data_IF_811131451487
#
_entry.id   IF_811131451487
#
_cell.length_a   1.000
_cell.length_b   1.000
_cell.length_c   1.000
_cell.angle_alpha   90.00
_cell.angle_beta   90.00
_cell.angle_gamma   90.00
#
_symmetry.space_group_name_H-M   'P 1'
#
loop_
_entity.id
_entity.type
_entity.pdbx_description
1 polymer ?
#
# COMPACT_ATOMS: atom_id res chain seq x y z
N UNK A 1 1.53 14.41 -32.53
CA UNK A 1 1.99 13.64 -31.73
C UNK A 1 2.01 14.82 -30.21
N UNK A 2 2.26 13.60 -28.94
CA UNK A 2 2.87 14.34 -27.95
C UNK A 2 4.28 14.65 -27.29
N UNK A 3 5.25 14.26 -28.30
CA UNK A 3 6.47 14.83 -28.31
C UNK A 3 7.18 14.56 -27.19
N UNK A 4 7.03 12.77 -26.84
CA UNK A 4 8.10 11.98 -25.82
C UNK A 4 9.21 12.25 -26.27
N UNK A 5 9.57 11.74 -27.26
CA UNK A 5 10.66 12.33 -27.92
C UNK A 5 11.43 13.22 -28.08
N UNK A 6 11.47 14.60 -27.31
CA UNK A 6 11.93 15.41 -27.25
C UNK A 6 12.74 15.26 -25.69
N UNK A 7 12.42 14.22 -24.88
CA UNK A 7 12.87 14.34 -23.82
C UNK A 7 13.05 12.84 -22.71
N UNK A 8 12.80 11.42 -24.02
CA UNK A 8 13.42 10.38 -23.45
C UNK A 8 13.70 9.78 -25.09
N UNK A 9 14.15 8.58 -24.81
CA UNK A 9 15.11 7.89 -25.81
C UNK A 9 13.77 6.78 -26.56
N UNK A 10 13.05 7.35 -27.40
CA UNK A 10 11.80 6.45 -27.87
C UNK A 10 11.81 7.41 -30.01
N UNK A 11 11.22 5.94 -30.33
CA UNK A 11 11.18 6.72 -31.76
C UNK A 11 9.80 8.23 -31.93
N UNK A 12 11.04 9.01 -32.51
CA UNK A 12 10.03 10.28 -32.76
C UNK A 12 8.82 9.47 -34.22
N UNK A 13 8.10 10.02 -34.10
CA UNK A 13 7.21 10.37 -35.30
C UNK A 13 7.09 11.42 -35.99
N UNK A 14 7.22 11.20 -37.28
CA UNK A 14 7.06 12.74 -38.34
C UNK A 14 5.92 13.55 -38.03
N UNK A 15 4.78 13.49 -37.20
CA UNK A 15 3.81 13.95 -37.25
C UNK A 15 4.20 15.06 -36.26
N UNK A 16 3.83 17.08 -36.46
CA UNK A 16 3.75 17.49 -35.10
C UNK A 16 3.34 17.24 -34.20
N UNK A 17 4.29 18.17 -32.86
CA UNK A 17 3.56 17.84 -31.49
C UNK A 17 2.36 18.61 -31.44
N UNK A 18 1.16 18.40 -30.90
CA UNK A 18 0.20 19.04 -30.74
C UNK A 18 -0.23 18.78 -29.09
N UNK A 19 0.60 18.33 -28.58
CA UNK A 19 0.51 18.06 -26.82
C UNK A 19 1.52 19.02 -26.20
N UNK A 20 1.47 18.96 -24.63
CA UNK A 20 2.31 19.58 -24.11
C UNK A 20 3.31 18.27 -23.33
N UNK A 21 4.57 18.57 -23.06
CA UNK A 21 5.09 17.46 -22.85
C UNK A 21 6.61 17.85 -21.60
N UNK A 22 7.37 17.57 -20.73
CA UNK A 22 8.19 17.99 -19.95
C UNK A 22 8.76 16.92 -18.82
N UNK A 23 9.77 17.21 -18.09
CA UNK A 23 10.16 16.50 -16.91
C UNK A 23 9.67 16.95 -16.10
N UNK A 24 9.24 16.32 -14.36
CA UNK A 24 9.23 16.73 -13.54
C UNK A 24 10.08 16.10 -12.24
N UNK A 25 10.41 16.87 -11.27
CA UNK A 25 11.52 16.21 -10.28
C UNK A 25 10.46 16.15 -9.20
N UNK A 26 10.67 15.22 -8.84
CA UNK A 26 10.08 14.73 -7.35
C UNK A 26 10.69 15.42 -6.20
N UNK A 27 9.45 16.06 -5.45
CA UNK A 27 9.99 17.08 -4.01
C UNK A 27 9.55 16.72 -3.02
N UNK A 28 8.50 15.03 -2.72
CA UNK A 28 8.39 14.61 -1.44
C UNK A 28 9.32 13.76 -1.40
N UNK A 29 9.58 13.31 -0.07
CA UNK A 29 10.57 13.14 0.27
C UNK A 29 10.13 10.86 0.97
N UNK A 30 8.88 10.82 0.78
CA UNK A 30 7.90 10.04 0.91
C UNK A 30 8.49 8.46 -0.07
N UNK A 31 8.73 7.48 0.92
CA UNK A 31 8.67 6.36 -0.21
C UNK A 31 7.48 5.49 -0.55
N UNK A 32 6.57 5.98 -0.99
CA UNK A 32 5.30 5.02 -1.10
C UNK A 32 4.08 5.61 -2.37
N UNK A 33 3.59 5.01 -3.32
CA UNK A 33 2.47 5.85 -3.85
C UNK A 33 2.13 6.72 -3.78
N UNK A 34 1.25 6.63 -2.06
CA UNK A 34 0.19 8.11 -1.66
C UNK A 34 1.59 8.83 -1.80
N UNK A 35 2.54 9.18 -1.74
CA UNK A 35 3.25 10.53 -1.32
C UNK A 35 3.49 11.17 -3.02
N UNK A 36 3.57 10.43 -3.68
CA UNK A 36 3.60 10.98 -5.50
C UNK A 36 2.08 11.50 -5.82
N UNK A 37 1.42 10.77 -5.46
CA UNK A 37 -0.40 11.34 -5.74
C UNK A 37 -0.41 12.48 -4.92
N UNK A 38 -0.22 12.40 -3.96
CA UNK A 38 -0.59 13.90 -3.12
C UNK A 38 -0.11 15.26 -3.95
N UNK A 39 1.81 14.87 -3.78
CA UNK A 39 2.12 16.32 -5.17
C UNK A 39 1.92 16.12 -6.59
N UNK A 40 1.53 15.19 -7.21
CA UNK A 40 0.82 15.60 -8.20
C UNK A 40 -0.64 16.23 -8.50
N UNK A 41 -1.31 16.09 -7.14
CA UNK A 41 -2.55 17.11 -6.51
C UNK A 41 -2.04 18.18 -5.79
N UNK A 42 -0.73 18.79 -5.58
CA UNK A 42 -0.39 20.23 -5.25
C UNK A 42 -0.22 19.73 -3.56
N UNK A 43 0.13 18.50 -3.05
CA UNK A 43 0.41 18.00 -1.74
C UNK A 43 1.85 17.58 -1.51
N UNK A 44 2.68 18.18 -1.97
CA UNK A 44 4.17 17.56 -1.38
C UNK A 44 4.43 16.99 -0.22
N UNK A 45 4.78 16.11 -0.04
CA UNK A 45 5.21 15.22 1.38
C UNK A 45 6.39 15.74 1.55
N UNK A 46 6.54 16.65 2.83
CA UNK A 46 8.31 17.03 3.44
C UNK A 46 8.34 16.17 4.69
N UNK A 47 7.62 15.24 5.19
CA UNK A 47 8.38 14.38 5.96
C UNK A 47 7.96 13.02 5.67
N UNK A 48 8.62 12.44 5.62
CA UNK A 48 8.65 10.94 4.89
C UNK A 48 8.00 10.07 5.84
N UNK A 49 7.25 9.28 5.54
CA UNK A 49 6.08 7.98 6.07
C UNK A 49 7.37 7.22 6.05
N UNK A 50 7.16 6.32 7.60
CA UNK A 50 7.94 5.30 8.60
C UNK A 50 8.31 4.49 7.50
N UNK A 51 9.09 3.23 7.63
CA UNK A 51 9.51 3.19 7.18
C UNK A 51 10.23 1.61 8.16
N UNK A 52 10.19 0.44 8.13
CA UNK A 52 10.72 -0.67 8.50
C UNK A 52 11.30 -2.17 8.39
N UNK A 53 12.72 -1.44 7.75
CA UNK A 53 13.53 -2.51 7.05
C UNK A 53 13.63 -3.65 7.45
N UNK A 54 13.60 -3.77 9.21
CA UNK A 54 13.61 -4.89 9.52
C UNK A 54 12.77 -5.75 10.23
N UNK A 55 11.37 -5.57 10.02
CA UNK A 55 9.97 -5.73 10.36
C UNK A 55 9.74 -4.37 11.68
N UNK A 56 8.10 -4.59 11.55
CA UNK A 56 7.56 -3.81 12.19
C UNK A 56 8.40 -4.32 14.21
N UNK A 57 8.27 -2.63 15.10
CA UNK A 57 8.94 -3.03 16.05
C UNK A 57 8.16 -4.01 17.06
N UNK A 58 8.14 -4.57 18.42
CA UNK A 58 7.34 -5.54 18.85
C UNK A 58 6.15 -5.11 19.58
N UNK A 59 6.64 -3.35 19.78
CA UNK A 59 5.23 -3.02 21.10
C UNK A 59 4.32 -2.71 19.84
N UNK A 60 4.03 -2.58 18.00
CA UNK A 60 3.32 -2.73 17.24
C UNK A 60 2.63 -3.36 17.03
N UNK A 61 3.35 -4.70 17.07
CA UNK A 61 2.86 -6.04 16.86
C UNK A 61 2.05 -6.51 17.75
N UNK A 62 2.55 -5.87 19.24
CA UNK A 62 1.62 -6.54 20.25
C UNK A 62 0.04 -5.63 20.22
N UNK A 63 0.35 -4.63 19.97
CA UNK A 63 -0.78 -3.26 19.93
C UNK A 63 -1.52 -4.47 18.38
N UNK A 64 -1.29 -4.81 17.50
CA UNK A 64 -1.53 -5.55 16.48
C UNK A 64 -2.64 -6.76 17.00
N UNK A 65 -2.36 -7.41 17.54
CA UNK A 65 -2.31 -8.73 18.47
C UNK A 65 -3.80 -8.62 19.01
N UNK A 66 -3.70 -7.44 20.45
CA UNK A 66 -4.12 -6.65 21.34
C UNK A 66 -5.42 -6.15 20.35
N UNK A 67 -5.79 -5.95 19.21
CA UNK A 67 -6.85 -4.79 18.84
C UNK A 67 -7.38 -5.36 17.53
N UNK A 68 -6.46 -6.45 16.93
CA UNK A 68 -7.40 -7.77 16.06
C UNK A 68 -7.96 -8.60 16.68
N UNK A 69 -7.24 -9.03 18.25
CA UNK A 69 -7.11 -10.67 18.45
C UNK A 69 -6.57 -11.24 17.46
N UNK A 70 -5.84 -11.21 16.74
CA UNK A 70 -5.17 -12.24 15.61
C UNK A 70 -3.62 -12.23 16.58
N UNK A 71 -3.34 -13.31 16.53
CA UNK A 71 -1.80 -13.71 16.62
C UNK A 71 -1.15 -13.33 14.81
N UNK A 72 0.24 -13.41 14.19
CA UNK A 72 0.54 -13.31 12.99
C UNK A 72 1.91 -14.41 12.63
N UNK A 73 2.22 -14.33 11.59
CA UNK A 73 3.31 -14.89 11.21
C UNK A 73 4.24 -13.99 10.18
N UNK A 74 5.31 -13.80 9.85
CA UNK A 74 6.34 -13.32 9.58
C UNK A 74 6.68 -12.23 10.26
N UNK A 75 6.31 -11.04 10.00
CA UNK A 75 6.89 -9.12 10.53
C UNK A 75 8.16 -9.52 9.82
N UNK A 76 8.47 -9.60 9.02
CA UNK A 76 9.62 -8.72 7.72
C UNK A 76 9.24 -8.54 6.57
N UNK A 77 10.68 -7.69 6.11
CA UNK A 77 10.55 -7.66 4.59
C UNK A 77 10.92 -8.41 3.49
N UNK A 78 10.10 -8.77 3.23
CA UNK A 78 9.58 -10.00 1.98
C UNK A 78 8.76 -9.31 0.56
N UNK A 79 9.11 -9.95 -0.46
CA UNK A 79 8.58 -10.17 -1.57
C UNK A 79 6.88 -11.06 -1.14
N UNK A 80 5.91 -10.19 -1.56
CA UNK A 80 4.44 -10.81 -0.99
C UNK A 80 4.64 -12.62 -1.94
N UNK A 81 4.75 -12.86 -3.40
CA UNK A 81 4.86 -13.47 -3.53
C UNK A 81 5.40 -14.78 -2.54
N UNK A 82 6.57 -14.66 -2.24
CA UNK A 82 7.60 -15.33 -1.39
C UNK A 82 7.21 -15.59 0.07
N UNK A 83 6.81 -14.82 0.86
CA UNK A 83 6.66 -14.79 2.03
C UNK A 83 4.77 -15.78 2.00
N UNK A 84 4.18 -15.48 1.05
CA UNK A 84 2.75 -16.31 0.86
C UNK A 84 2.88 -17.96 1.01
N UNK A 85 4.19 -17.96 -0.18
CA UNK A 85 4.57 -19.71 -0.95
C UNK A 85 5.18 -20.40 0.98
N UNK A 86 6.11 -19.79 1.13
CA UNK A 86 7.09 -20.09 2.43
C UNK A 86 5.73 -19.94 3.42
N UNK A 87 4.80 -19.22 3.62
CA UNK A 87 4.27 -19.51 5.29
C UNK A 87 2.57 -19.66 4.95
N UNK A 88 2.34 -19.71 3.67
CA UNK A 88 0.93 -20.02 3.40
C UNK A 88 0.62 -21.52 4.29
N UNK A 89 1.19 -22.95 3.95
CA UNK A 89 0.75 -23.96 4.54
C UNK A 89 0.89 -23.45 6.43
N UNK A 90 1.31 -22.61 7.24
CA UNK A 90 1.39 -22.67 8.57
C UNK A 90 0.09 -21.26 8.77
N UNK A 91 0.15 -20.44 8.07
CA UNK A 91 -1.38 -19.83 7.87
C UNK A 91 -2.31 -20.71 8.08
N UNK A 92 -2.47 -21.17 7.20
CA UNK A 92 -3.77 -22.17 6.41
C UNK A 92 -4.29 -23.43 7.99
N UNK A 93 -2.97 -23.70 8.45
CA UNK A 93 -2.66 -24.35 9.95
C UNK A 93 -3.41 -23.70 11.73
N UNK A 94 -2.78 -22.50 11.48
CA UNK A 94 -2.61 -22.01 12.21
C UNK A 94 -4.03 -20.88 12.18
N UNK A 95 -4.74 -20.05 11.09
CA UNK A 95 -5.79 -19.37 11.29
C UNK A 95 -4.71 -17.73 11.05
N UNK A 96 -3.37 -17.66 11.72
CA UNK A 96 -2.90 -16.52 11.80
C UNK A 96 -2.19 -15.90 10.67
N UNK A 97 -2.75 -14.61 10.08
CA UNK A 97 -2.63 -13.88 8.86
C UNK A 97 -1.10 -13.48 8.70
N UNK A 98 -0.50 -13.72 7.88
CA UNK A 98 1.13 -13.20 7.33
C UNK A 98 1.14 -11.39 7.47
N UNK A 99 1.99 -11.39 8.14
CA UNK A 99 2.29 -9.84 8.23
C UNK A 99 3.66 -9.36 7.80
N UNK A 100 3.63 -8.81 6.85
CA UNK A 100 5.28 -8.10 6.37
C UNK A 100 5.20 -6.92 5.90
N UNK A 101 6.00 -6.47 5.44
CA UNK A 101 6.73 -5.01 4.68
C UNK A 101 7.44 -5.46 3.64
N UNK A 102 7.91 -4.04 3.17
CA UNK A 102 8.90 -3.81 1.84
C UNK A 102 9.31 -2.79 2.03
N UNK A 103 10.26 -2.13 1.13
CA UNK A 103 11.32 -0.97 1.17
C UNK A 103 10.16 0.21 1.24
N UNK A 104 8.80 0.42 0.92
CA UNK A 104 7.98 1.56 0.95
C UNK A 104 7.49 1.05 2.58
N UNK A 105 6.69 2.40 2.60
CA UNK A 105 6.02 2.75 3.98
C UNK A 105 4.59 2.25 3.89
N UNK A 106 4.58 0.81 4.00
CA UNK A 106 3.60 -0.50 4.10
C UNK A 106 3.14 -1.26 5.20
N UNK A 107 2.05 -1.51 5.61
CA UNK A 107 1.88 -2.83 6.54
C UNK A 107 1.36 -3.13 5.59
N UNK A 108 1.39 -4.76 5.24
CA UNK A 108 1.10 -5.90 4.66
C UNK A 108 0.24 -6.73 5.07
N UNK A 109 -0.87 -7.10 4.86
CA UNK A 109 -1.46 -8.38 5.81
C UNK A 109 -2.11 -9.31 4.68
N UNK A 110 -1.73 -11.10 4.86
CA UNK A 110 -2.27 -11.45 3.58
C UNK A 110 -2.87 -13.11 4.41
N UNK A 111 -3.76 -13.36 3.76
CA UNK A 111 -4.76 -14.34 4.01
C UNK A 111 -4.74 -15.13 3.05
N UNK A 112 -5.34 -16.03 3.27
CA UNK A 112 -6.11 -17.16 2.11
C UNK A 112 -7.60 -17.13 2.75
N UNK A 113 -8.34 -16.45 1.51
CA UNK A 113 -10.06 -16.33 1.47
C UNK A 113 -10.31 -17.79 2.32
N UNK A 114 -10.05 -19.06 2.38
CA UNK A 114 -10.97 -19.72 2.65
C UNK A 114 -10.84 -19.79 4.43
N UNK A 115 -9.67 -19.20 4.52
CA UNK A 115 -9.31 -19.10 6.38
C UNK A 115 -9.74 -17.94 6.83
N UNK A 116 -9.47 -16.99 6.59
CA UNK A 116 -10.07 -15.46 7.09
C UNK A 116 -10.57 -15.43 5.61
N UNK A 117 -12.10 -14.95 6.02
CA UNK A 117 -12.49 -14.43 4.74
C UNK A 117 -12.96 -13.00 4.24
N UNK A 118 -12.60 -12.64 3.58
CA UNK A 118 -12.14 -11.14 2.87
C UNK A 118 -12.79 -10.32 4.09
N UNK A 119 -14.14 -10.23 3.80
CA UNK A 119 -14.54 -8.92 5.13
C UNK A 119 -13.64 -9.00 6.43
N UNK A 120 -13.71 -10.21 6.47
CA UNK A 120 -12.76 -10.24 8.27
C UNK A 120 -11.09 -9.69 8.06
N UNK A 121 -10.79 -10.01 6.44
CA UNK A 121 -9.53 -9.67 6.13
C UNK A 121 -9.43 -8.04 5.84
N UNK A 122 -10.50 -7.93 5.59
CA UNK A 122 -10.79 -5.79 5.72
C UNK A 122 -10.89 -5.54 7.10
N UNK A 123 -11.99 -5.94 7.48
CA UNK A 123 -11.55 -5.61 8.99
C UNK A 123 -10.52 -5.46 9.85
N UNK A 124 -9.27 -6.20 9.84
CA UNK A 124 -8.47 -6.56 10.17
C UNK A 124 -7.73 -5.56 9.98
N UNK A 125 -7.38 -5.64 8.68
CA UNK A 125 -6.80 -4.47 8.15
C UNK A 125 -7.37 -2.52 8.19
N UNK A 126 -8.60 -2.52 8.68
CA UNK A 126 -9.38 -1.26 8.95
C UNK A 126 -9.07 -0.93 10.15
N UNK A 127 -8.97 -2.13 11.71
CA UNK A 127 -8.15 -1.89 12.64
C UNK A 127 -6.92 -1.51 12.61
N UNK A 128 -5.63 -2.12 12.02
CA UNK A 128 -4.96 -1.84 11.94
C UNK A 128 -4.32 -0.21 11.66
N UNK A 129 -5.32 0.05 10.18
CA UNK A 129 -5.29 1.45 10.21
C UNK A 129 -5.65 2.49 11.47
N UNK A 130 -6.98 2.20 11.95
CA UNK A 130 -7.01 3.31 12.71
C UNK A 130 -6.45 3.00 13.97
N UNK A 131 -6.12 2.23 14.70
CA UNK A 131 -5.93 1.58 16.12
C UNK A 131 -4.07 1.42 16.41
N UNK A 132 -3.61 0.63 15.30
CA UNK A 132 -2.23 0.17 15.74
C UNK A 132 -1.43 1.00 14.46
N UNK A 133 -1.47 1.49 13.26
CA UNK A 133 -0.42 2.45 12.96
C UNK A 133 -0.83 3.67 12.93
N UNK A 134 -0.76 4.56 13.87
CA UNK A 134 -0.95 5.67 14.60
C UNK A 134 0.43 6.34 15.13
N UNK A 135 -0.06 7.42 15.28
CA UNK A 135 1.28 8.38 15.51
C UNK A 135 2.84 8.00 14.56
N UNK A 136 3.53 7.82 15.44
CA UNK A 136 5.14 7.57 15.09
C UNK A 136 5.04 6.10 13.93
N UNK A 137 3.89 5.36 14.05
CA UNK A 137 3.64 4.00 12.98
C UNK A 137 2.97 4.14 11.69
N UNK A 138 2.41 5.75 12.05
CA UNK A 138 1.62 5.99 10.64
C UNK A 138 2.26 5.84 9.37
N UNK A 139 2.39 4.32 9.09
CA UNK A 139 3.11 4.13 7.43
C UNK A 139 1.70 4.66 6.58
N UNK A 140 2.39 4.63 5.32
CA UNK A 140 1.45 4.90 4.01
C UNK A 140 0.67 4.90 3.73
N UNK A 141 0.27 3.12 4.00
CA UNK A 141 -0.95 2.53 3.68
C UNK A 141 -0.92 1.09 4.32
N UNK A 142 -2.09 0.71 4.92
CA UNK A 142 -2.31 -0.82 4.84
C UNK A 142 -2.54 -1.65 4.25
N UNK A 143 -2.21 -2.80 3.98
CA UNK A 143 -2.95 -3.85 2.46
C UNK A 143 -3.59 -4.67 2.81
N UNK A 144 -4.30 -5.14 2.21
CA UNK A 144 -5.08 -6.36 2.72
C UNK A 144 -4.73 -7.07 1.21
N UNK A 145 -4.08 -8.09 1.18
CA UNK A 145 -3.23 -9.06 0.00
C UNK A 145 -3.97 -10.50 0.23
N UNK A 146 -5.56 -10.79 0.00
CA UNK A 146 -6.16 -12.30 -0.32
C UNK A 146 -4.81 -12.80 -1.41
N UNK A 147 -5.06 -14.57 -0.51
CA UNK A 147 -4.81 -15.83 -1.79
C UNK A 147 -5.51 -16.79 -1.76
N UNK A 148 -5.13 -17.33 -2.40
CA UNK A 148 -5.87 -18.75 -2.82
C UNK A 148 -4.92 -19.61 -3.33
N UNK A 149 -5.38 -21.41 -3.16
CA UNK A 149 -4.49 -22.57 -4.00
C UNK A 149 -3.88 -23.27 -2.82
N UNK A 150 -3.00 -24.06 -2.92
CA UNK A 150 -1.99 -24.45 -2.24
C UNK A 150 -1.01 -24.71 -2.21
N UNK A 151 -0.23 -25.50 -1.27
CA UNK A 151 0.80 -25.48 -1.18
C UNK A 151 1.52 -25.45 -2.68
N UNK A 152 2.71 -24.52 -2.56
CA UNK A 152 3.42 -24.92 -4.56
C UNK A 152 2.49 -24.18 -5.89
N UNK A 153 1.55 -23.87 -5.09
CA UNK A 153 0.85 -23.02 -6.20
C UNK A 153 -0.16 -22.27 -5.47
N UNK A 154 0.23 -21.69 -4.78
CA UNK A 154 -0.47 -20.03 -4.21
C UNK A 154 -0.54 -18.93 -5.17
N UNK A 155 -1.62 -18.41 -5.02
CA UNK A 155 -2.05 -17.33 -6.34
C UNK A 155 -2.80 -16.24 -5.31
N UNK A 156 -2.04 -15.15 -5.44
CA UNK A 156 -2.70 -13.81 -4.84
C UNK A 156 -3.97 -13.30 -5.41
N UNK A 157 -5.40 -13.53 -5.34
CA UNK A 157 -6.20 -12.30 -5.95
C UNK A 157 -6.42 -10.61 -6.26
N UNK A 158 -7.65 -11.18 -7.54
CA UNK A 158 -7.43 -9.30 -7.32
C UNK A 158 -8.60 -8.47 -6.51
N UNK A 159 -9.01 -9.01 -4.95
CA UNK A 159 -9.47 -8.89 -3.99
C UNK A 159 -8.72 -8.03 -2.93
N UNK A 160 -7.42 -7.64 -3.19
CA UNK A 160 -6.42 -6.85 -2.84
C UNK A 160 -7.18 -5.04 -2.46
N UNK A 161 -7.27 -4.80 -1.04
CA UNK A 161 -7.57 -3.45 -1.04
C UNK A 161 -6.29 -2.85 -0.41
N UNK A 162 -6.04 -1.56 -0.72
CA UNK A 162 -5.65 -0.44 0.35
C UNK A 162 -6.30 0.25 1.05
N UNK A 163 -5.52 0.13 2.49
CA UNK A 163 -6.37 1.56 3.78
C UNK A 163 -5.17 2.64 3.12
N UNK A 164 -5.08 3.54 2.56
CA UNK A 164 -4.25 4.93 2.63
C UNK A 164 -4.29 5.74 3.70
N UNK A 165 -3.40 6.15 4.12
CA UNK A 165 -3.17 7.43 5.11
C UNK A 165 -3.84 8.47 4.71
N UNK A 166 -4.67 9.61 4.91
CA UNK A 166 -5.20 10.70 4.69
C UNK A 166 -4.14 11.52 4.79
N UNK A 167 -4.17 12.47 3.91
CA UNK A 167 -3.80 13.95 3.86
C UNK A 167 -4.02 14.88 4.89
N UNK A 168 -2.96 15.55 5.33
CA UNK A 168 -3.13 16.84 6.75
C UNK A 168 -4.13 17.91 6.32
N UNK A 169 -3.72 18.19 4.17
CA UNK A 169 -4.75 19.27 3.77
C UNK A 169 -5.55 18.93 2.92
N UNK A 170 -6.61 19.34 2.74
CA UNK A 170 -7.66 19.54 1.42
C UNK A 170 -6.69 19.24 0.46
N UNK A 171 -7.01 17.95 -0.92
CA UNK A 171 -6.23 18.31 -2.13
C UNK A 171 -7.35 18.46 -3.20
N UNK A 172 -6.90 18.82 -4.34
CA UNK A 172 -7.74 19.30 -5.21
C UNK A 172 -9.07 19.07 -5.68
N UNK A 173 -9.76 17.40 -5.36
CA UNK A 173 -10.14 16.80 -5.38
C UNK A 173 -11.51 17.02 -4.43
N UNK A 174 -10.64 17.30 -3.20
CA UNK A 174 -11.68 17.51 -2.20
C UNK A 174 -12.26 18.64 -2.05
N UNK A 175 -11.23 19.80 -2.25
CA UNK A 175 -12.00 21.03 -3.46
C UNK A 175 -13.43 21.14 -3.88
N UNK A 176 -13.21 20.17 -5.16
CA UNK A 176 -14.21 19.83 -6.00
C UNK A 176 -15.29 19.33 -5.77
N UNK A 177 -14.91 18.35 -4.69
CA UNK A 177 -16.33 17.54 -4.48
C UNK A 177 -16.96 18.90 -2.87
N UNK A 178 -16.36 19.50 -2.60
CA UNK A 178 -16.69 20.94 -1.59
C UNK A 178 -17.69 21.75 -2.80
N UNK A 179 -17.49 22.06 -4.20
CA UNK A 179 -17.92 22.54 -5.22
C UNK A 179 -18.85 22.24 -5.37
N UNK A 180 -18.97 20.94 -5.17
CA UNK A 180 -20.92 20.32 -5.62
C UNK A 180 -19.65 19.84 -7.26
N UNK A 181 -18.70 19.64 -7.32
CA UNK A 181 -18.48 18.80 -8.80
C UNK A 181 -17.67 17.58 -8.84
N UNK A 182 -18.48 16.52 -9.57
CA UNK A 182 -18.42 15.29 -9.21
C UNK A 182 -16.98 14.91 -9.38
N UNK A 183 -16.37 14.04 -8.32
CA UNK A 183 -15.36 13.60 -8.75
C UNK A 183 -14.99 12.30 -8.00
N UNK A 184 -14.45 11.41 -8.55
CA UNK A 184 -13.97 9.78 -8.82
C UNK A 184 -12.47 9.55 -8.25
#
# INVERSE_FOLDING_TARGET
SLGLANIADISAFDEPVIGAYGRMAETSTGKDTTSGHWEMMGHPVTVPFPTFYEGFPKELMDTFTKETGYGYLGNEVASGTEIIERLGAEHIKTGKPIVYTSADSVFQIAAHEDVIPLEELYHICQITRDKVCVGDYYVGRIIARPFVGELGSFVRTSNRHDYSRMPEKKMVQQELQDAGVPTV
#
